data_IF_968607419637
#
_entry.id   IF_968607419637
#
_cell.length_a   1.000
_cell.length_b   1.000
_cell.length_c   1.000
_cell.angle_alpha   90.00
_cell.angle_beta   90.00
_cell.angle_gamma   90.00
#
_symmetry.space_group_name_H-M   'P 1'
#
loop_
_entity.id
_entity.type
_entity.pdbx_description
1 polymer ?
#
# COMPACT_ATOMS: atom_id res chain seq x y z
N UNK A 1 -0.45 20.06 4.93
CA UNK A 1 -0.31 18.73 5.72
C UNK A 1 0.83 18.35 6.48
N UNK A 2 1.37 18.58 7.52
CA UNK A 2 2.49 18.65 8.03
C UNK A 2 3.57 17.39 7.33
N UNK A 3 2.83 16.29 6.68
CA UNK A 3 3.86 15.42 6.21
C UNK A 3 3.58 15.20 4.68
N UNK A 4 4.70 14.96 3.99
CA UNK A 4 4.49 14.80 2.59
C UNK A 4 4.16 12.83 2.58
N UNK A 5 2.85 12.76 2.11
CA UNK A 5 3.06 11.14 1.82
C UNK A 5 2.26 11.40 0.38
N UNK A 6 2.25 10.07 -0.25
CA UNK A 6 1.51 9.67 -1.41
C UNK A 6 1.36 8.16 -1.40
N UNK A 7 0.41 7.69 -2.19
CA UNK A 7 0.17 6.06 -2.15
C UNK A 7 0.15 5.85 -3.09
N UNK A 8 0.26 4.50 -3.49
CA UNK A 8 1.05 3.78 -4.81
C UNK A 8 -0.49 3.40 -4.92
N UNK A 9 -1.17 4.20 -6.26
CA UNK A 9 -2.77 2.86 -6.55
C UNK A 9 -2.04 2.42 -8.13
N UNK A 10 -3.63 1.75 -8.47
CA UNK A 10 -3.67 1.42 -9.48
C UNK A 10 -4.10 2.26 -10.76
N UNK A 11 -2.93 1.99 -11.90
CA UNK A 11 -3.22 2.78 -12.95
C UNK A 11 -4.91 3.15 -13.93
N UNK A 12 -5.51 2.14 -13.84
CA UNK A 12 -6.85 2.51 -14.47
C UNK A 12 -7.65 3.46 -13.49
N UNK A 13 -7.29 3.93 -12.23
CA UNK A 13 -8.00 5.00 -11.30
C UNK A 13 -7.76 6.15 -11.67
N UNK A 14 -6.70 6.06 -13.23
CA UNK A 14 -6.70 7.60 -13.87
C UNK A 14 -7.93 8.11 -14.85
N UNK A 15 -8.40 6.81 -15.35
CA UNK A 15 -9.52 6.76 -15.97
C UNK A 15 -11.18 7.14 -15.60
N UNK A 16 -11.11 7.46 -14.27
CA UNK A 16 -12.05 7.90 -13.61
C UNK A 16 -12.52 9.34 -13.97
N UNK A 17 -13.14 9.89 -14.15
CA UNK A 17 -13.36 11.38 -14.55
C UNK A 17 -13.57 12.48 -13.43
N UNK A 18 -12.79 13.36 -12.80
CA UNK A 18 -12.51 14.08 -11.72
C UNK A 18 -11.93 13.26 -10.69
N UNK A 19 -12.04 12.20 -10.20
CA UNK A 19 -11.02 11.54 -9.76
C UNK A 19 -10.02 11.57 -10.14
N UNK A 20 -9.70 10.85 -11.50
CA UNK A 20 -8.30 10.81 -11.57
C UNK A 20 -7.71 11.79 -12.21
N UNK A 21 -8.21 12.85 -11.89
CA UNK A 21 -7.28 14.32 -12.70
C UNK A 21 -7.22 15.14 -11.08
N UNK A 22 -7.82 14.60 -9.83
CA UNK A 22 -7.57 15.10 -8.90
C UNK A 22 -6.52 14.37 -8.26
N UNK A 23 -6.28 12.66 -8.14
CA UNK A 23 -5.56 11.95 -7.60
C UNK A 23 -3.71 12.42 -8.15
N UNK A 24 -3.88 12.59 -9.85
CA UNK A 24 -2.95 12.69 -10.52
C UNK A 24 -2.42 14.13 -9.78
N UNK A 25 -3.23 14.72 -9.75
CA UNK A 25 -2.79 16.43 -8.97
C UNK A 25 -1.96 16.22 -8.13
N UNK A 26 -2.53 15.55 -7.12
CA UNK A 26 -1.71 15.22 -5.80
C UNK A 26 -0.72 14.48 -5.71
N UNK A 27 -0.10 13.69 -6.94
CA UNK A 27 1.19 13.41 -7.19
C UNK A 27 1.35 12.32 -6.62
N UNK A 28 0.23 11.46 -6.76
CA UNK A 28 0.59 10.02 -6.31
C UNK A 28 1.02 8.67 -7.00
N UNK A 29 1.50 7.64 -6.50
CA UNK A 29 2.28 6.93 -7.99
C UNK A 29 1.27 5.85 -8.18
N UNK A 30 1.16 5.38 -9.80
CA UNK A 30 0.75 5.13 -10.52
C UNK A 30 1.17 3.71 -10.94
N UNK A 31 0.83 2.57 -10.91
CA UNK A 31 1.44 1.24 -11.51
C UNK A 31 0.42 0.33 -12.05
N UNK A 32 0.83 -0.05 -13.04
CA UNK A 32 -0.26 -0.95 -14.30
C UNK A 32 0.00 -2.78 -13.38
N UNK A 33 1.06 -2.85 -12.54
CA UNK A 33 1.64 -4.29 -12.57
C UNK A 33 1.88 -5.22 -13.25
N UNK A 34 2.36 -4.81 -14.23
CA UNK A 34 2.31 -5.49 -15.85
C UNK A 34 4.05 -5.60 -15.89
N UNK A 35 4.98 -4.97 -14.72
CA UNK A 35 5.82 -5.09 -14.87
C UNK A 35 6.34 -4.29 -15.83
N UNK A 36 5.94 -3.50 -16.96
CA UNK A 36 6.39 -2.65 -17.74
C UNK A 36 7.18 -1.96 -17.30
N UNK A 37 7.81 -1.32 -18.80
CA UNK A 37 9.23 -0.01 -18.31
C UNK A 37 7.85 0.94 -17.25
N UNK A 38 7.22 1.41 -17.87
CA UNK A 38 6.87 2.52 -16.84
C UNK A 38 6.63 2.18 -15.83
N UNK A 39 6.26 1.04 -14.77
CA UNK A 39 5.81 0.59 -13.88
C UNK A 39 7.49 0.89 -13.25
N UNK A 40 8.58 -0.03 -13.64
CA UNK A 40 9.50 0.38 -13.07
C UNK A 40 10.00 1.45 -13.10
N UNK A 41 9.95 2.59 -14.04
CA UNK A 41 10.42 3.71 -13.76
C UNK A 41 9.18 4.51 -12.75
N UNK A 42 8.16 3.64 -12.34
CA UNK A 42 7.42 4.48 -11.35
C UNK A 42 8.22 4.42 -10.21
N UNK A 43 8.26 3.36 -10.13
CA UNK A 43 8.83 2.54 -8.85
C UNK A 43 10.35 3.21 -8.16
N UNK A 44 11.24 3.06 -9.39
CA UNK A 44 12.09 3.79 -9.42
C UNK A 44 12.31 5.90 -8.66
N UNK A 45 11.45 6.29 -9.12
CA UNK A 45 10.78 7.74 -8.71
C UNK A 45 10.63 7.70 -7.44
N UNK A 46 9.38 6.40 -6.70
CA UNK A 46 9.03 6.25 -5.71
C UNK A 46 10.49 5.64 -4.51
N UNK A 47 11.35 5.30 -5.12
CA UNK A 47 12.33 5.30 -4.54
C UNK A 47 13.24 5.82 -4.04
N UNK A 48 13.60 6.88 -4.59
CA UNK A 48 14.18 8.29 -4.30
C UNK A 48 13.75 8.71 -3.61
N UNK A 49 12.11 8.87 -3.40
CA UNK A 49 11.21 10.38 -2.88
C UNK A 49 11.14 9.42 -1.41
N UNK A 50 10.92 8.38 -1.33
CA UNK A 50 10.91 7.81 -0.08
C UNK A 50 12.07 8.13 1.06
N UNK A 51 13.81 7.90 0.03
CA UNK A 51 14.96 8.25 0.95
C UNK A 51 14.84 9.36 1.15
N UNK A 52 14.10 10.16 0.93
CA UNK A 52 13.92 11.70 1.15
C UNK A 52 13.32 12.15 1.95
N UNK A 53 12.59 11.12 2.72
CA UNK A 53 11.71 11.31 3.90
C UNK A 53 10.06 11.01 3.68
N UNK A 54 10.05 10.90 2.20
CA UNK A 54 8.51 10.90 1.40
C UNK A 54 7.59 9.66 2.45
N UNK A 55 6.88 9.77 2.93
CA UNK A 55 5.39 8.56 3.37
C UNK A 55 4.82 7.96 2.20
N UNK A 56 4.87 6.14 1.92
CA UNK A 56 4.32 6.13 0.74
C UNK A 56 2.94 5.09 1.70
N UNK A 57 1.98 5.65 1.43
CA UNK A 57 0.94 4.64 1.71
C UNK A 57 0.49 3.09 0.53
N UNK A 58 0.79 1.87 0.81
CA UNK A 58 0.54 0.72 0.14
C UNK A 58 -0.09 -0.17 0.30
N UNK A 59 -1.35 -0.76 0.04
CA UNK A 59 -2.05 -1.43 0.31
C UNK A 59 -1.75 -2.89 -0.13
N UNK A 60 -0.95 -4.01 0.62
CA UNK A 60 -0.17 -5.06 -0.01
C UNK A 60 -0.94 -6.08 -0.16
N UNK A 61 -2.05 -6.34 -0.32
CA UNK A 61 -2.93 -7.47 -0.80
C UNK A 61 -3.14 -6.93 -2.43
N UNK A 62 -2.95 -5.37 -2.78
CA UNK A 62 -3.22 -5.06 -4.04
C UNK A 62 -4.43 -4.96 -4.23
N UNK A 63 -5.39 -5.30 -3.65
CA UNK A 63 -7.38 -5.30 -4.23
C UNK A 63 -7.89 -5.36 -3.22
N UNK A 64 -9.15 -4.81 -3.12
CA UNK A 64 -10.21 -5.24 -1.87
C UNK A 64 -10.55 -6.58 -2.00
N UNK A 65 -10.15 -7.76 -0.54
CA UNK A 65 -11.18 -8.67 -0.34
C UNK A 65 -12.23 -8.59 -0.12
N UNK A 66 -13.58 -9.03 -0.96
CA UNK A 66 -14.55 -9.16 -0.96
C UNK A 66 -15.01 -10.02 0.66
N UNK A 67 -13.88 -10.97 1.04
CA UNK A 67 -14.56 -11.67 1.96
C UNK A 67 -14.04 -11.65 3.34
N UNK A 68 -14.46 -11.94 4.76
CA UNK A 68 -13.61 -12.05 5.73
C UNK A 68 -12.37 -12.03 5.74
N UNK A 69 -11.32 -11.27 6.22
CA UNK A 69 -9.65 -11.99 6.72
C UNK A 69 -8.81 -11.16 5.22
N UNK A 70 -7.88 -11.66 5.57
CA UNK A 70 -6.78 -11.10 4.34
C UNK A 70 -6.29 -11.80 3.05
N UNK A 71 -5.94 -10.77 2.16
CA UNK A 71 -5.45 -11.61 0.67
C UNK A 71 -4.17 -11.85 0.86
N UNK A 72 -3.11 -12.52 0.15
CA UNK A 72 -2.21 -12.77 0.26
C UNK A 72 -1.11 -11.58 -0.08
N UNK A 73 -0.29 -10.92 0.92
CA UNK A 73 0.82 -10.17 0.38
C UNK A 73 1.08 -9.93 -0.85
N UNK A 74 1.18 -8.91 -1.50
CA UNK A 74 1.71 -8.88 -2.77
C UNK A 74 3.96 -8.49 -1.99
N UNK A 75 4.80 -9.23 -2.92
CA UNK A 75 6.49 -8.85 -2.18
C UNK A 75 6.51 -7.57 -2.85
N UNK A 76 6.01 -6.47 -3.84
CA UNK A 76 6.39 -5.15 -4.03
C UNK A 76 6.39 -4.31 -3.08
N UNK A 77 5.81 -4.05 -2.18
CA UNK A 77 5.85 -2.94 -0.94
C UNK A 77 7.24 -3.37 -0.20
N UNK A 78 7.13 -4.77 0.36
CA UNK A 78 8.21 -5.10 1.71
C UNK A 78 9.65 -5.01 0.32
N UNK A 79 9.38 -5.27 -0.81
CA UNK A 79 10.78 -5.03 -1.64
C UNK A 79 11.00 -3.39 -1.97
N UNK A 80 10.42 -2.61 -1.43
CA UNK A 80 10.63 -1.11 -1.86
C UNK A 80 10.84 -0.74 -0.10
N UNK A 81 9.86 -0.91 0.74
CA UNK A 81 10.81 -0.67 1.82
C UNK A 81 12.27 -0.90 2.16
N UNK A 82 12.77 -2.36 2.31
CA UNK A 82 14.20 -3.05 2.84
C UNK A 82 14.74 -2.34 1.42
N UNK A 83 14.52 -1.47 -0.28
CA UNK A 83 15.30 -1.16 -0.78
C UNK A 83 15.58 0.11 -0.97
N UNK A 84 14.63 0.97 0.47
CA UNK A 84 14.80 2.38 0.84
C UNK A 84 15.44 2.48 2.48
N UNK A 85 15.59 1.05 2.84
CA UNK A 85 15.82 0.57 4.57
C UNK A 85 14.69 1.87 5.38
N UNK A 86 13.57 1.93 4.77
CA UNK A 86 12.91 2.66 5.02
C UNK A 86 11.33 2.01 6.38
N UNK A 87 11.66 1.44 7.50
CA UNK A 87 10.20 0.95 8.11
C UNK A 87 9.23 1.29 7.74
N UNK A 88 8.50 -0.29 8.24
CA UNK A 88 7.31 -0.40 7.39
C UNK A 88 6.27 0.22 9.14
N UNK A 89 5.04 1.03 9.14
CA UNK A 89 4.11 0.78 9.93
C UNK A 89 2.85 0.73 9.69
N UNK A 90 2.77 -0.70 10.30
CA UNK A 90 1.32 -1.50 9.38
C UNK A 90 0.13 -0.85 10.41
N UNK A 91 -1.52 -0.31 9.10
CA UNK A 91 -2.20 -0.38 9.62
C UNK A 91 -3.43 -1.02 9.08
N UNK A 92 -4.30 -0.89 10.25
CA UNK A 92 -5.36 -2.00 9.68
C UNK A 92 -6.48 -0.68 9.72
N UNK A 93 -7.69 -0.91 8.74
CA UNK A 93 -8.56 -0.22 8.24
C UNK A 93 -9.82 -0.96 8.54
N UNK A 94 -10.65 -0.96 9.10
CA UNK A 94 -11.83 -2.05 9.21
C UNK A 94 -13.04 -0.78 9.11
N UNK A 95 -13.73 -1.55 8.77
CA UNK A 95 -15.58 -1.17 8.31
C UNK A 95 -15.68 0.04 6.74
N UNK A 96 -14.35 0.19 6.16
CA UNK A 96 -14.91 0.38 4.76
C UNK A 96 -15.29 -0.38 3.97
N UNK A 97 -14.96 -1.80 3.92
CA UNK A 97 -15.88 -2.72 2.55
C UNK A 97 -17.31 -2.49 3.56
N UNK A 98 -18.26 -1.93 4.13
CA UNK A 98 -19.91 -1.98 4.57
C UNK A 98 -20.06 -0.79 3.78
N UNK A 99 -19.48 0.45 3.89
CA UNK A 99 -19.52 1.80 3.26
C UNK A 99 -19.13 1.57 1.65
N UNK A 100 -18.62 0.80 1.51
CA UNK A 100 -18.61 1.07 -0.40
C UNK A 100 -18.10 -0.26 -0.64
N UNK A 101 -18.91 -1.50 -0.82
CA UNK A 101 -18.24 -2.67 -1.29
C UNK A 101 -17.82 -2.55 -2.59
N UNK A 102 -17.13 -3.67 -3.17
CA UNK A 102 -16.60 -3.55 -4.28
C UNK A 102 -17.35 -3.69 -5.62
N UNK A 103 -16.87 -2.84 -6.38
CA UNK A 103 -18.24 -2.97 -7.61
C UNK A 103 -19.45 -1.89 -7.87
N UNK A 104 -19.61 -1.56 -6.27
CA UNK A 104 -20.98 -0.30 -6.40
C UNK A 104 -20.22 1.15 -6.13
N UNK A 105 -21.41 1.70 -6.47
CA UNK A 105 -21.26 3.29 -6.40
C UNK A 105 -22.35 3.37 -5.60
N UNK A 106 -23.11 2.72 -4.86
CA UNK A 106 -23.42 3.33 -3.16
C UNK A 106 -22.57 3.21 -1.94
N UNK A 107 -22.60 4.75 -1.74
CA UNK A 107 -21.91 4.93 -0.31
C UNK A 107 -22.95 5.01 0.92
N UNK A 108 -22.87 4.04 1.90
CA UNK A 108 -23.21 3.95 2.95
C UNK A 108 -22.84 4.40 4.35
N UNK A 109 -23.23 4.58 5.08
CA UNK A 109 -23.15 5.59 6.22
C UNK A 109 -22.63 3.98 7.64
N UNK A 110 -21.32 4.55 7.64
CA UNK A 110 -20.82 3.63 8.66
C UNK A 110 -19.82 4.34 9.56
N UNK A 111 -18.95 3.62 10.31
CA UNK A 111 -17.77 3.70 10.75
C UNK A 111 -16.38 3.01 10.33
N UNK A 112 -15.29 3.72 10.01
CA UNK A 112 -14.33 3.64 9.47
C UNK A 112 -12.98 3.34 11.05
N UNK A 113 -12.71 2.53 11.33
CA UNK A 113 -12.05 2.16 12.49
C UNK A 113 -10.17 2.16 11.71
N UNK A 114 -9.41 3.01 12.38
CA UNK A 114 -8.14 2.82 12.01
C UNK A 114 -7.26 2.25 13.31
N UNK A 115 -6.67 1.15 12.81
CA UNK A 115 -5.62 1.17 14.00
C UNK A 115 -4.08 1.21 13.30
N UNK A 116 -3.53 1.71 14.43
CA UNK A 116 -1.79 1.13 13.91
C UNK A 116 -1.15 0.66 14.88
N UNK A 117 -0.44 -0.16 14.08
CA UNK A 117 0.31 -1.37 15.35
C UNK A 117 1.58 -1.11 15.36
N UNK A 118 2.37 -1.79 15.59
CA UNK A 118 4.18 -1.19 16.27
C UNK A 118 4.79 -1.27 14.71
N UNK A 119 6.09 -0.75 14.51
CA UNK A 119 6.38 -0.34 13.68
C UNK A 119 7.45 -1.62 13.31
N UNK A 120 7.48 -1.84 12.13
CA UNK A 120 8.63 -3.17 12.00
C UNK A 120 9.83 -2.58 11.40
N UNK A 121 10.90 -2.95 12.02
CA UNK A 121 11.99 -2.41 11.43
C UNK A 121 12.78 -3.22 10.39
N UNK A 122 12.89 -2.87 9.15
CA UNK A 122 13.05 -3.79 8.31
C UNK A 122 14.89 -4.08 7.96
N UNK A 123 15.10 -3.20 9.04
CA UNK A 123 16.92 -3.69 9.01
C UNK A 123 17.17 -5.01 9.36
N UNK A 124 15.98 -5.39 10.05
CA UNK A 124 16.43 -6.78 10.74
C UNK A 124 15.90 -7.87 9.83
N UNK A 125 15.73 -7.72 8.84
CA UNK A 125 15.59 -8.89 7.63
C UNK A 125 16.80 -8.30 6.65
N UNK A 126 17.01 -9.56 5.98
CA UNK A 126 18.06 -9.63 4.94
C UNK A 126 17.75 -9.11 3.49
N UNK A 127 18.24 -8.29 2.91
CA UNK A 127 18.04 -7.65 1.58
C UNK A 127 18.60 -8.69 0.74
N UNK A 128 18.02 -9.79 0.55
CA UNK A 128 17.97 -10.95 -0.45
C UNK A 128 16.80 -11.14 -0.46
N UNK A 129 16.36 -11.98 -1.08
CA UNK A 129 15.03 -12.29 -2.00
C UNK A 129 14.22 -13.34 -0.82
N UNK A 130 14.79 -14.16 0.31
CA UNK A 130 14.55 -14.89 1.47
C UNK A 130 13.91 -13.79 2.50
N UNK A 131 15.07 -12.61 2.52
CA UNK A 131 14.98 -11.70 3.90
C UNK A 131 13.80 -10.84 3.50
N UNK A 132 12.87 -10.50 2.10
CA UNK A 132 11.97 -9.59 2.23
C UNK A 132 11.12 -10.74 1.99
N UNK A 133 10.72 -11.56 1.59
CA UNK A 133 10.08 -12.71 1.76
C UNK A 133 9.68 -13.24 3.47
N UNK A 134 10.61 -13.29 3.67
CA UNK A 134 10.05 -13.46 5.58
C UNK A 134 9.65 -11.91 5.86
N UNK A 135 9.97 -11.25 5.91
CA UNK A 135 9.48 -9.95 6.28
C UNK A 135 7.81 -9.65 5.76
N UNK A 136 7.88 -10.39 4.82
CA UNK A 136 5.94 -10.38 4.22
C UNK A 136 5.55 -11.29 4.81
N UNK A 137 6.09 -12.23 5.15
CA UNK A 137 5.27 -13.73 6.23
C UNK A 137 5.12 -12.58 7.39
N UNK A 138 6.42 -12.01 8.01
CA UNK A 138 6.07 -11.79 9.43
C UNK A 138 4.99 -10.75 9.54
N UNK A 139 5.03 -9.63 8.56
CA UNK A 139 3.71 -8.64 8.59
C UNK A 139 2.67 -9.27 8.39
N UNK A 140 2.16 -10.12 7.56
CA UNK A 140 1.02 -11.09 6.86
C UNK A 140 0.46 -11.32 8.54
N UNK A 141 1.45 -12.41 9.33
CA UNK A 141 1.19 -12.82 10.54
C UNK A 141 0.80 -11.82 11.84
N UNK A 142 1.44 -10.84 11.29
CA UNK A 142 0.99 -9.86 12.45
C UNK A 142 -0.42 -8.88 12.30
N UNK A 143 -0.54 -8.34 10.87
CA UNK A 143 -2.04 -8.43 10.42
C UNK A 143 -2.95 -9.35 11.30
N UNK A 144 -2.98 -10.54 10.65
CA UNK A 144 -3.71 -11.57 10.89
C UNK A 144 -3.67 -11.89 12.61
N UNK A 145 -2.88 -11.66 13.44
CA UNK A 145 -3.12 -11.79 14.68
C UNK A 145 -3.91 -10.52 15.51
N UNK A 146 -3.95 -9.53 15.36
CA UNK A 146 -5.37 -8.05 15.18
C UNK A 146 -6.19 -7.46 14.26
N UNK A 147 -6.89 -8.71 13.73
CA UNK A 147 -7.72 -8.89 13.35
C UNK A 147 -8.66 -9.35 13.82
#
# INVERSE_FOLDING_TARGET
MPYDWRAMMKKELLNFPVFGQAVKIMGHYFVARDGSFEDRREVVRMLKKIKNGRIVFIAPEGTRNPDPGLLDFKTGGFFIARKTDTNILPMIIDGAGSILDKGSMNINSGLITIKFLKEIQVSDYSSNKEGIEKLRLDTSKIFQENL
#
